data_IF_758499652262
#
_entry.id   IF_758499652262
#
_cell.length_a   1.000
_cell.length_b   1.000
_cell.length_c   1.000
_cell.angle_alpha   90.00
_cell.angle_beta   90.00
_cell.angle_gamma   90.00
#
_symmetry.space_group_name_H-M   'P 1'
#
loop_
_entity.id
_entity.type
_entity.pdbx_description
1 polymer ?
#
# COMPACT_ATOMS: atom_id res chain seq x y z
N UNK A 1 -10.45 6.31 2.86
CA UNK A 1 -9.95 7.70 1.89
C UNK A 1 -9.63 8.78 2.84
N UNK A 2 -8.19 8.77 2.18
CA UNK A 2 -7.46 9.89 2.87
C UNK A 2 -7.59 11.08 2.46
N UNK A 3 -7.87 12.08 3.77
CA UNK A 3 -8.41 13.43 2.74
C UNK A 3 -7.26 13.91 2.14
N UNK A 4 -7.90 15.45 2.20
CA UNK A 4 -7.13 16.37 0.66
C UNK A 4 -5.85 16.83 1.64
N UNK A 5 -4.98 16.90 0.69
CA UNK A 5 -3.02 17.15 1.26
C UNK A 5 -3.02 18.15 0.38
N UNK A 6 -2.27 18.67 0.61
CA UNK A 6 -1.35 20.29 0.29
C UNK A 6 -0.17 20.06 0.35
N UNK A 7 0.86 20.35 -0.64
CA UNK A 7 2.30 20.35 -0.73
C UNK A 7 2.54 21.94 -1.21
N UNK A 8 3.65 22.53 -0.46
CA UNK A 8 4.52 23.57 -0.68
C UNK A 8 5.08 23.56 -1.63
N UNK A 9 4.86 23.79 -3.16
CA UNK A 9 5.91 24.07 -4.05
C UNK A 9 6.80 25.66 -3.82
N UNK A 10 8.11 25.89 -3.78
CA UNK A 10 8.62 26.87 -3.47
C UNK A 10 8.69 27.91 -4.83
N UNK A 11 7.87 27.48 -5.58
CA UNK A 11 7.19 28.00 -7.20
C UNK A 11 5.75 28.39 -7.27
N UNK A 12 5.47 29.22 -5.89
CA UNK A 12 3.72 29.94 -5.81
C UNK A 12 2.63 29.43 -6.20
N UNK A 13 2.49 27.63 -7.27
CA UNK A 13 1.03 27.15 -7.27
C UNK A 13 1.14 26.00 -6.65
N UNK A 14 -0.04 25.51 -5.50
CA UNK A 14 -0.45 24.47 -4.65
C UNK A 14 -0.77 23.34 -5.78
N UNK A 15 0.37 22.46 -5.57
CA UNK A 15 0.19 21.14 -6.81
C UNK A 15 -0.80 20.60 -5.79
N UNK A 16 -2.28 20.16 -6.34
CA UNK A 16 -3.73 19.34 -5.31
C UNK A 16 -2.87 17.84 -5.50
N UNK A 17 -2.90 17.25 -4.57
CA UNK A 17 -2.08 15.47 -4.60
C UNK A 17 -4.02 15.10 -5.00
N UNK A 18 -3.71 14.34 -6.09
CA UNK A 18 -4.76 13.09 -6.40
C UNK A 18 -5.48 12.35 -5.04
N UNK A 19 -6.56 12.46 -4.81
CA UNK A 19 -7.26 11.14 -3.66
C UNK A 19 -6.94 9.52 -4.27
N UNK A 20 -6.16 9.02 -3.35
CA UNK A 20 -5.83 7.64 -3.75
C UNK A 20 -6.70 6.88 -2.46
N UNK A 21 -6.98 5.61 -3.05
CA UNK A 21 -7.53 4.96 -2.27
C UNK A 21 -6.60 3.46 -1.93
N UNK A 22 -5.66 3.84 -0.86
CA UNK A 22 -5.51 2.24 -0.75
C UNK A 22 -5.87 1.13 0.00
N UNK A 23 -5.90 -0.04 -0.97
CA UNK A 23 -6.68 -1.08 -0.43
C UNK A 23 -5.48 -2.09 -0.28
N UNK A 24 -5.10 -2.40 1.52
CA UNK A 24 -4.68 -3.72 1.72
C UNK A 24 -5.44 -4.55 1.77
N UNK A 25 -5.16 -5.97 1.04
CA UNK A 25 -5.87 -6.96 1.22
C UNK A 25 -4.67 -7.96 2.17
N UNK A 26 -5.46 -8.91 3.04
CA UNK A 26 -4.18 -9.66 3.52
C UNK A 26 -5.46 -11.30 3.80
N UNK A 27 -4.76 -12.44 3.69
CA UNK A 27 -5.34 -13.68 3.77
C UNK A 27 -4.77 -14.80 3.97
N UNK A 28 -5.04 -15.10 4.94
CA UNK A 28 -4.17 -16.22 5.87
C UNK A 28 -5.37 -17.47 5.70
N UNK A 29 -4.51 -18.86 5.14
CA UNK A 29 -5.19 -20.12 5.26
C UNK A 29 -4.09 -21.04 6.12
N UNK A 30 -5.42 -21.73 6.98
CA UNK A 30 -4.30 -22.93 7.77
C UNK A 30 -4.86 -24.02 6.87
N UNK A 31 -3.46 -25.07 6.83
CA UNK A 31 -3.40 -26.55 6.09
C UNK A 31 -3.67 -27.39 7.18
N UNK A 32 -3.23 -26.61 8.23
CA UNK A 32 -2.73 -27.73 9.34
C UNK A 32 -2.18 -26.93 10.86
N UNK A 33 -2.32 -27.41 11.74
CA UNK A 33 -1.95 -27.00 13.75
C UNK A 33 -0.74 -26.81 13.15
N UNK A 34 0.40 -27.43 12.56
CA UNK A 34 1.62 -27.05 12.45
C UNK A 34 1.71 -26.67 10.85
N UNK A 35 0.96 -25.66 10.19
CA UNK A 35 1.20 -25.56 8.71
C UNK A 35 0.27 -24.39 8.41
N UNK A 36 1.13 -23.31 8.31
CA UNK A 36 -0.42 -22.14 7.48
C UNK A 36 0.59 -21.47 6.10
N UNK A 37 -0.17 -20.33 5.45
CA UNK A 37 0.50 -20.09 4.17
C UNK A 37 -0.55 -18.58 4.07
N UNK A 38 -0.02 -17.26 4.23
CA UNK A 38 -0.60 -16.45 4.17
C UNK A 38 -0.16 -15.73 2.49
N UNK A 39 -0.92 -15.01 1.87
CA UNK A 39 -1.00 -14.14 0.61
C UNK A 39 -1.14 -12.57 1.51
N UNK A 40 -0.60 -11.64 1.22
CA UNK A 40 -0.75 -10.06 1.42
C UNK A 40 -0.52 -8.89 0.44
N UNK A 41 -1.41 -8.55 0.35
CA UNK A 41 -1.45 -7.34 -1.18
C UNK A 41 -1.48 -5.78 -0.47
N UNK A 42 -0.54 -5.48 -1.09
CA UNK A 42 -0.60 -3.57 -0.86
C UNK A 42 -0.80 -2.89 -1.72
N UNK A 43 -1.79 -1.55 -1.48
CA UNK A 43 -1.83 -0.50 -2.82
C UNK A 43 -2.72 -1.62 -4.45
N UNK A 44 -3.56 -2.51 -4.04
CA UNK A 44 -4.30 -2.96 -4.93
C UNK A 44 -4.91 -2.15 -5.94
N UNK A 45 -5.07 -0.79 -6.06
CA UNK A 45 -5.82 -0.11 -6.49
C UNK A 45 -5.15 0.45 -7.60
N UNK A 46 -3.22 0.48 -7.32
CA UNK A 46 -2.35 0.61 -8.28
C UNK A 46 -2.20 2.28 -8.07
N UNK A 47 -2.79 3.10 -7.46
CA UNK A 47 -2.12 5.07 -7.40
C UNK A 47 -1.24 5.68 -7.36
N UNK A 48 -0.72 6.01 -8.17
CA UNK A 48 0.93 6.55 -7.95
C UNK A 48 0.34 7.60 -6.75
N UNK A 49 0.99 7.74 -5.68
CA UNK A 49 0.50 8.65 -4.83
C UNK A 49 2.03 9.19 -4.13
N UNK A 50 1.98 10.51 -4.35
CA UNK A 50 3.34 11.25 -4.17
C UNK A 50 2.76 11.14 -2.69
N UNK A 51 3.73 10.88 -1.48
CA UNK A 51 3.29 10.98 -0.24
C UNK A 51 4.24 12.54 0.26
N UNK A 52 5.31 12.99 -0.46
CA UNK A 52 5.49 14.24 -0.83
C UNK A 52 6.47 14.40 -2.13
N UNK A 53 6.23 16.05 -2.08
CA UNK A 53 7.05 16.06 -3.34
C UNK A 53 8.08 15.97 -3.78
N UNK A 54 8.23 15.57 -5.22
CA UNK A 54 9.14 14.49 -5.93
C UNK A 54 9.74 13.46 -5.06
N UNK A 55 9.01 12.57 -3.99
CA UNK A 55 9.22 10.86 -3.82
C UNK A 55 8.17 10.39 -4.07
N UNK A 56 8.38 9.38 -4.86
CA UNK A 56 7.39 8.30 -5.46
C UNK A 56 6.89 7.53 -4.31
N UNK A 57 6.10 7.01 -3.89
CA UNK A 57 5.61 6.40 -3.11
C UNK A 57 5.97 4.86 -3.53
N UNK A 58 5.94 3.41 -3.17
CA UNK A 58 6.03 1.87 -4.02
C UNK A 58 4.42 1.73 -4.26
N UNK A 59 4.02 1.35 -5.40
CA UNK A 59 3.07 0.97 -5.93
C UNK A 59 2.45 0.17 -5.60
N UNK A 60 2.04 -1.34 -6.02
CA UNK A 60 1.50 -2.66 -5.86
C UNK A 60 2.41 -2.89 -5.32
N UNK A 61 2.45 -4.06 -4.11
CA UNK A 61 3.58 -4.75 -3.63
C UNK A 61 2.64 -6.11 -3.09
N UNK A 62 3.21 -7.28 -3.19
CA UNK A 62 2.40 -8.59 -3.22
C UNK A 62 4.01 -9.45 -2.24
N UNK A 63 2.91 -10.20 -1.13
CA UNK A 63 3.96 -11.36 -0.40
C UNK A 63 3.16 -12.14 0.41
N UNK A 64 3.66 -13.24 -0.18
CA UNK A 64 3.14 -14.81 0.01
C UNK A 64 4.26 -15.34 0.73
N UNK A 65 3.87 -16.48 1.36
CA UNK A 65 5.14 -16.95 2.39
C UNK A 65 4.26 -18.38 2.67
N UNK A 66 4.66 -19.45 3.45
CA UNK A 66 4.67 -20.52 4.11
C UNK A 66 5.34 -20.46 5.63
N UNK A 67 4.59 -20.92 6.69
CA UNK A 67 5.10 -21.16 8.01
C UNK A 67 4.67 -22.60 8.42
N UNK A 68 5.69 -22.75 9.16
CA UNK A 68 6.05 -24.36 9.99
C UNK A 68 5.96 -23.96 11.38
N UNK A 69 5.24 -24.43 12.43
CA UNK A 69 5.01 -24.06 13.37
C UNK A 69 5.38 -25.56 14.26
N UNK A 70 6.72 -25.82 14.88
CA UNK A 70 6.84 -26.61 15.71
C UNK A 70 6.31 -26.76 17.07
#
# INVERSE_FOLDING_TARGET
>A
AEGKRWAKNPTENPIRLEEYLAINLGAEYLFSKHISVFVTINNLTGVKYQEWYLYPNHRFNMLAGASYRF
#
